data_IF_862222776715
#
_entry.id   IF_862222776715
#
_cell.length_a   1.000
_cell.length_b   1.000
_cell.length_c   1.000
_cell.angle_alpha   90.00
_cell.angle_beta   90.00
_cell.angle_gamma   90.00
#
_symmetry.space_group_name_H-M   'P 1'
#
loop_
_entity.id
_entity.type
_entity.pdbx_description
1 polymer ?
#
# COMPACT_ATOMS: atom_id res chain seq x y z
N UNK A 1 99.07 -26.37 71.26
CA UNK A 1 98.83 -27.68 72.05
C UNK A 1 98.27 -28.67 71.14
N UNK A 2 99.70 -29.18 70.41
CA UNK A 2 99.25 -30.65 69.80
C UNK A 2 100.05 -31.62 70.72
N UNK A 3 98.89 -32.34 71.19
CA UNK A 3 99.27 -33.79 71.54
C UNK A 3 99.60 -35.27 70.96
N UNK A 4 100.81 -35.64 71.33
CA UNK A 4 101.16 -36.86 70.55
C UNK A 4 100.13 -37.94 70.95
N UNK A 5 100.01 -38.23 69.89
CA UNK A 5 99.52 -39.93 69.64
C UNK A 5 99.88 -40.50 69.33
N UNK A 6 100.58 -41.52 69.72
CA UNK A 6 101.72 -42.55 69.00
C UNK A 6 100.01 -43.68 68.60
N UNK A 7 100.51 -44.45 67.72
CA UNK A 7 99.22 -44.99 67.17
C UNK A 7 99.42 -46.58 68.45
N UNK A 8 99.93 -47.13 68.95
CA UNK A 8 99.85 -47.75 70.03
C UNK A 8 98.67 -47.90 71.29
N UNK A 9 98.28 -46.63 71.23
CA UNK A 9 97.25 -45.97 72.46
C UNK A 9 95.94 -47.13 72.23
N UNK A 10 95.63 -47.70 73.71
CA UNK A 10 94.49 -48.23 73.92
C UNK A 10 93.04 -48.03 72.82
N UNK A 11 93.13 -46.47 73.18
CA UNK A 11 91.52 -45.85 72.58
C UNK A 11 91.87 -45.34 70.96
N UNK A 12 92.67 -45.49 70.50
CA UNK A 12 93.21 -45.60 68.57
C UNK A 12 93.30 -46.90 68.66
N UNK A 13 93.59 -48.34 69.11
CA UNK A 13 93.09 -49.38 68.91
C UNK A 13 92.11 -49.61 68.76
N UNK A 14 90.69 -49.38 69.92
CA UNK A 14 89.51 -49.29 70.03
C UNK A 14 88.94 -48.68 68.59
N UNK A 15 89.60 -47.64 68.45
CA UNK A 15 89.03 -46.88 67.34
C UNK A 15 88.97 -47.14 65.83
N UNK A 16 90.03 -47.92 65.15
CA UNK A 16 90.90 -48.75 64.53
C UNK A 16 89.67 -49.75 64.31
N UNK A 17 89.79 -50.50 65.07
CA UNK A 17 88.86 -51.94 65.48
C UNK A 17 87.27 -51.74 65.28
N UNK A 18 86.93 -50.21 65.71
CA UNK A 18 85.38 -49.50 65.51
C UNK A 18 85.41 -49.49 64.27
N UNK A 19 86.44 -48.65 63.43
CA UNK A 19 86.09 -48.40 61.90
C UNK A 19 86.79 -49.35 60.98
N UNK A 20 87.40 -50.50 61.35
CA UNK A 20 87.92 -51.69 60.56
C UNK A 20 86.23 -52.70 60.68
N UNK A 21 85.56 -52.58 61.88
CA UNK A 21 84.33 -53.34 61.86
C UNK A 21 83.28 -52.75 61.24
N UNK A 22 83.37 -51.25 61.08
CA UNK A 22 82.14 -50.54 60.00
C UNK A 22 82.80 -50.60 58.82
N UNK A 23 84.00 -51.20 58.22
CA UNK A 23 84.19 -50.89 57.12
C UNK A 23 84.05 -52.73 56.75
N UNK A 24 84.10 -53.67 57.49
CA UNK A 24 84.11 -54.95 57.35
C UNK A 24 82.39 -55.57 57.23
N UNK A 25 81.33 -54.64 57.45
CA UNK A 25 80.04 -54.57 57.12
C UNK A 25 79.96 -54.67 55.83
N UNK A 26 79.17 -55.54 55.36
CA UNK A 26 78.87 -55.51 53.55
C UNK A 26 77.95 -53.91 53.32
N UNK A 27 78.09 -53.55 52.14
CA UNK A 27 77.61 -52.65 51.15
C UNK A 27 75.92 -53.16 50.90
N UNK A 28 75.99 -54.21 51.67
CA UNK A 28 74.22 -54.82 51.20
C UNK A 28 73.46 -53.83 52.69
N UNK A 29 73.88 -53.28 53.58
CA UNK A 29 72.97 -52.75 54.47
C UNK A 29 72.52 -51.48 53.99
N UNK A 30 73.21 -50.50 53.42
CA UNK A 30 73.15 -49.29 52.52
C UNK A 30 71.96 -49.43 51.26
N UNK A 31 72.37 -50.41 50.55
CA UNK A 31 71.88 -50.34 49.14
C UNK A 31 69.64 -50.97 50.21
N UNK A 32 69.97 -51.90 50.84
CA UNK A 32 68.70 -52.72 51.24
C UNK A 32 67.82 -51.30 52.16
N UNK A 33 68.77 -50.36 52.58
CA UNK A 33 67.33 -48.94 53.21
C UNK A 33 66.96 -48.07 51.95
N UNK A 34 67.82 -47.78 50.78
CA UNK A 34 67.06 -46.89 49.77
C UNK A 34 66.02 -48.02 49.35
N UNK A 35 66.35 -49.06 48.39
CA UNK A 35 65.60 -49.35 47.64
C UNK A 35 64.28 -48.92 47.98
N UNK A 36 63.74 -49.60 49.45
CA UNK A 36 62.06 -49.30 49.72
C UNK A 36 62.42 -47.70 50.29
N UNK A 37 63.03 -46.73 50.55
CA UNK A 37 62.25 -45.40 50.60
C UNK A 37 62.09 -44.98 49.04
N UNK A 38 62.82 -45.23 47.66
CA UNK A 38 63.16 -44.79 46.59
C UNK A 38 61.65 -45.41 46.11
N UNK A 39 61.62 -46.85 46.07
CA UNK A 39 60.19 -47.14 46.06
C UNK A 39 58.58 -46.28 46.80
N UNK A 40 59.07 -46.13 47.95
CA UNK A 40 58.27 -45.34 48.58
C UNK A 40 57.59 -43.80 47.88
N UNK A 41 58.96 -43.16 47.30
CA UNK A 41 58.45 -41.87 47.12
C UNK A 41 58.49 -42.25 45.38
N UNK A 42 58.50 -43.19 44.90
CA UNK A 42 57.91 -43.64 43.60
C UNK A 42 56.77 -43.88 43.32
N UNK A 43 56.18 -44.84 44.29
CA UNK A 43 54.80 -44.75 44.44
C UNK A 43 53.90 -43.46 44.70
N UNK A 44 54.12 -42.52 45.69
CA UNK A 44 53.73 -41.27 45.98
C UNK A 44 53.85 -40.32 45.14
N UNK A 45 54.95 -40.36 44.23
CA UNK A 45 54.94 -39.32 42.76
C UNK A 45 54.24 -39.88 42.01
N UNK A 46 53.74 -41.67 41.43
CA UNK A 46 52.96 -42.11 40.67
C UNK A 46 51.24 -41.77 41.22
N UNK A 47 50.87 -41.72 42.51
CA UNK A 47 49.45 -41.50 42.99
C UNK A 47 49.37 -39.78 43.02
N UNK A 48 50.80 -38.71 43.36
CA UNK A 48 50.62 -36.78 42.79
C UNK A 48 50.13 -37.41 40.80
N UNK A 49 50.81 -37.92 40.38
CA UNK A 49 50.64 -38.07 39.15
C UNK A 49 49.03 -38.24 38.23
N UNK A 50 48.40 -39.25 39.29
CA UNK A 50 47.41 -39.65 39.44
C UNK A 50 46.31 -38.75 39.17
N UNK A 51 46.52 -38.12 40.79
CA UNK A 51 45.54 -37.35 41.06
C UNK A 51 45.62 -35.80 40.68
N UNK A 52 46.79 -35.35 40.00
CA UNK A 52 46.65 -34.37 39.11
C UNK A 52 46.19 -34.95 37.76
N UNK A 53 46.24 -35.79 37.04
CA UNK A 53 45.78 -36.17 35.90
C UNK A 53 44.08 -36.39 36.31
N UNK A 54 43.85 -36.54 37.52
CA UNK A 54 42.23 -36.93 38.18
C UNK A 54 41.03 -35.20 37.90
N UNK A 55 42.57 -34.20 38.94
CA UNK A 55 42.08 -32.61 39.11
C UNK A 55 41.85 -32.46 37.35
N UNK A 56 42.86 -32.66 36.60
CA UNK A 56 42.77 -31.90 35.21
C UNK A 56 41.59 -32.30 34.58
N UNK A 57 41.34 -33.43 34.31
CA UNK A 57 40.07 -34.44 34.12
C UNK A 57 38.69 -33.46 34.54
N UNK A 58 38.57 -33.36 36.06
CA UNK A 58 37.59 -32.64 36.61
C UNK A 58 37.53 -31.45 36.21
N UNK A 59 38.73 -30.06 36.08
CA UNK A 59 38.54 -29.40 35.58
C UNK A 59 38.05 -28.84 34.04
N UNK A 60 38.30 -29.64 33.22
CA UNK A 60 37.94 -30.15 31.62
C UNK A 60 36.12 -30.14 32.09
N UNK A 61 36.05 -30.73 33.06
CA UNK A 61 34.41 -31.02 32.98
C UNK A 61 33.66 -29.93 33.33
N UNK A 62 34.10 -29.28 34.78
CA UNK A 62 33.70 -27.96 34.82
C UNK A 62 34.13 -27.06 33.87
N UNK A 63 34.90 -26.46 33.31
CA UNK A 63 35.03 -25.94 32.04
C UNK A 63 33.78 -25.88 31.23
N UNK A 64 34.01 -27.09 30.50
CA UNK A 64 32.72 -27.40 29.47
C UNK A 64 31.59 -27.37 30.25
N UNK A 65 31.28 -27.35 31.16
CA UNK A 65 29.85 -27.31 32.42
C UNK A 65 29.91 -25.59 31.94
N UNK A 66 30.24 -24.94 32.45
CA UNK A 66 30.37 -23.49 32.57
C UNK A 66 30.41 -22.74 31.58
N UNK A 67 30.76 -23.52 30.19
CA UNK A 67 30.80 -23.10 28.46
C UNK A 67 29.58 -23.51 28.08
N UNK A 68 28.48 -24.18 28.81
CA UNK A 68 27.65 -24.57 28.26
C UNK A 68 26.10 -24.51 29.13
N UNK A 69 26.48 -23.41 30.62
CA UNK A 69 25.52 -23.05 31.23
C UNK A 69 24.57 -21.53 30.15
N UNK A 70 25.59 -20.91 29.84
CA UNK A 70 25.15 -19.65 29.02
C UNK A 70 24.33 -19.71 27.91
N UNK A 71 24.32 -21.28 27.37
CA UNK A 71 23.72 -21.59 25.82
C UNK A 71 22.53 -21.74 26.54
N UNK A 72 22.48 -23.10 27.64
CA UNK A 72 20.95 -23.21 28.31
C UNK A 72 20.07 -21.81 28.99
N UNK A 73 21.03 -21.34 29.79
CA UNK A 73 20.40 -19.70 30.27
C UNK A 73 19.88 -19.39 28.50
N UNK A 74 20.58 -18.70 27.55
CA UNK A 74 19.86 -17.87 26.29
C UNK A 74 18.37 -18.62 25.93
N UNK A 75 18.66 -20.66 25.59
CA UNK A 75 17.45 -20.64 25.15
C UNK A 75 16.35 -20.57 25.94
N UNK A 76 16.25 -20.59 27.36
CA UNK A 76 15.51 -20.51 28.20
C UNK A 76 14.84 -19.21 28.21
N UNK A 77 15.61 -18.04 28.32
CA UNK A 77 15.56 -16.58 28.11
C UNK A 77 14.95 -15.99 26.89
N UNK A 78 15.18 -17.05 25.67
CA UNK A 78 14.49 -17.01 24.19
C UNK A 78 12.79 -17.51 24.14
N UNK A 79 12.86 -19.00 25.10
CA UNK A 79 11.55 -19.22 25.31
C UNK A 79 11.02 -18.81 25.83
N UNK A 80 11.47 -18.18 27.14
CA UNK A 80 10.44 -17.29 27.97
C UNK A 80 9.53 -15.89 27.19
N UNK A 81 10.90 -15.54 26.54
CA UNK A 81 10.39 -14.37 25.97
C UNK A 81 8.97 -14.30 24.47
N UNK A 82 9.26 -15.70 23.84
CA UNK A 82 8.41 -16.01 23.09
C UNK A 82 7.22 -16.53 23.79
N UNK A 83 7.13 -16.95 24.86
CA UNK A 83 5.98 -17.48 25.21
C UNK A 83 5.03 -16.00 25.71
N UNK A 84 5.65 -14.87 26.25
CA UNK A 84 5.40 -13.45 26.52
C UNK A 84 4.68 -12.91 25.74
N UNK A 85 5.46 -12.52 24.07
CA UNK A 85 5.24 -12.39 22.96
C UNK A 85 3.39 -12.88 22.55
N UNK A 86 3.41 -14.48 22.60
CA UNK A 86 2.37 -15.25 22.27
C UNK A 86 1.55 -15.02 23.40
N UNK A 87 1.43 -14.64 24.37
CA UNK A 87 0.67 -14.54 25.59
C UNK A 87 -0.03 -13.28 24.99
N UNK A 88 0.76 -12.43 25.05
CA UNK A 88 0.21 -10.83 24.80
C UNK A 88 -0.23 -10.87 23.44
N UNK A 89 -0.16 -11.62 22.34
CA UNK A 89 -0.94 -11.33 20.84
C UNK A 89 -2.38 -12.26 20.96
N UNK A 90 -2.07 -13.51 21.89
CA UNK A 90 -3.23 -13.95 22.26
C UNK A 90 -4.44 -13.10 22.89
N UNK A 91 -3.55 -12.55 24.26
CA UNK A 91 -4.82 -11.39 24.65
C UNK A 91 -5.34 -10.49 23.75
N UNK A 92 -4.70 -9.47 23.25
CA UNK A 92 -4.84 -8.46 21.78
C UNK A 92 -5.88 -9.48 21.06
N UNK A 93 -5.50 -10.31 20.87
CA UNK A 93 -6.86 -11.38 19.41
C UNK A 93 -8.07 -11.60 20.42
N UNK A 94 -8.12 -11.72 21.44
CA UNK A 94 -9.17 -11.99 22.37
C UNK A 94 -9.88 -10.96 22.56
N UNK A 95 -9.04 -9.65 23.22
CA UNK A 95 -9.84 -8.45 23.54
C UNK A 95 -10.79 -7.90 21.92
N UNK A 96 -9.98 -7.89 20.81
CA UNK A 96 -10.34 -8.13 19.60
C UNK A 96 -12.13 -8.54 19.21
N UNK A 97 -11.78 -9.82 19.32
CA UNK A 97 -13.02 -11.15 19.15
C UNK A 97 -14.29 -10.68 20.39
N UNK A 98 -13.82 -10.06 21.35
CA UNK A 98 -14.82 -9.61 22.50
C UNK A 98 -15.48 -7.98 21.72
N UNK A 99 -14.75 -7.27 20.94
CA UNK A 99 -14.93 -5.77 20.99
C UNK A 99 -15.82 -5.92 19.12
N UNK A 100 -15.56 -6.91 18.60
CA UNK A 100 -16.20 -7.45 17.08
C UNK A 100 -17.36 -8.30 17.71
N UNK A 101 -17.58 -8.92 18.70
CA UNK A 101 -18.56 -9.63 19.06
C UNK A 101 -19.68 -8.67 19.89
N UNK A 102 -19.39 -7.32 20.23
CA UNK A 102 -19.39 -6.75 21.01
C UNK A 102 -20.70 -5.95 19.86
N UNK A 103 -19.77 -5.10 18.84
CA UNK A 103 -20.05 -4.72 17.41
C UNK A 103 -21.13 -5.45 16.61
N UNK A 104 -20.84 -6.56 16.80
CA UNK A 104 -22.18 -7.45 16.10
C UNK A 104 -23.44 -7.90 16.95
N UNK A 105 -23.33 -7.55 18.12
CA UNK A 105 -24.04 -7.65 19.15
C UNK A 105 -25.52 -5.86 19.09
N UNK A 106 -24.27 -5.34 18.74
CA UNK A 106 -25.08 -3.39 19.11
C UNK A 106 -25.68 -3.47 17.43
N UNK A 107 -25.04 -4.24 16.49
CA UNK A 107 -25.98 -4.33 15.01
C UNK A 107 -26.95 -5.42 14.97
N UNK A 108 -26.98 -6.66 15.56
CA UNK A 108 -28.03 -7.24 15.49
C UNK A 108 -29.18 -6.57 16.61
N UNK A 109 -29.04 -5.93 17.45
CA UNK A 109 -30.17 -5.07 18.27
C UNK A 109 -30.58 -4.20 17.79
N UNK A 110 -30.12 -3.88 16.42
CA UNK A 110 -30.32 -2.60 15.91
C UNK A 110 -30.10 -1.28 16.96
N UNK A 111 -29.18 -1.33 17.47
CA UNK A 111 -28.50 -0.23 18.52
C UNK A 111 -27.19 0.50 18.36
N UNK A 112 -26.78 -0.04 17.20
CA UNK A 112 -25.40 0.80 16.40
C UNK A 112 -26.49 1.69 15.69
N UNK A 113 -26.12 3.01 15.75
CA UNK A 113 -26.90 4.43 15.42
C UNK A 113 -27.94 4.08 14.67
N UNK A 114 -29.11 3.89 15.23
CA UNK A 114 -30.43 3.99 14.43
C UNK A 114 -30.69 5.29 13.60
N UNK A 115 -30.00 5.32 12.47
CA UNK A 115 -30.30 5.95 11.94
C UNK A 115 -31.78 6.54 11.59
N UNK A 116 -32.01 6.90 12.32
CA UNK A 116 -34.14 7.47 12.00
C UNK A 116 -33.78 8.89 10.82
N UNK A 117 -33.97 8.34 10.18
CA UNK A 117 -34.65 9.51 8.45
C UNK A 117 -34.93 10.63 9.51
N UNK A 118 -34.34 11.82 9.58
CA UNK A 118 -35.08 12.64 10.44
C UNK A 118 -35.65 13.67 9.25
N UNK A 119 -34.99 13.59 8.25
CA UNK A 119 -35.57 14.16 6.91
C UNK A 119 -35.70 13.46 5.48
N UNK A 120 -36.35 12.93 4.82
CA UNK A 120 -35.97 12.01 3.44
C UNK A 120 -35.12 13.29 2.63
N UNK A 121 -34.77 12.60 1.68
CA UNK A 121 -33.80 13.38 0.34
C UNK A 121 -35.32 13.62 -0.57
N UNK A 122 -35.51 15.36 -0.37
CA UNK A 122 -37.06 15.45 -1.43
C UNK A 122 -35.96 15.81 -2.47
N UNK A 123 -36.21 14.81 -3.82
CA UNK A 123 -36.65 15.22 -4.95
C UNK A 123 -36.44 16.49 -5.87
N UNK A 124 -35.67 17.29 -6.59
CA UNK A 124 -35.32 18.82 -7.05
C UNK A 124 -37.12 18.84 -7.36
N UNK A 125 -37.47 19.96 -6.93
CA UNK A 125 -39.04 19.98 -7.15
C UNK A 125 -39.16 20.85 -8.77
N UNK A 126 -37.70 20.96 -8.81
CA UNK A 126 -37.94 21.82 -10.18
C UNK A 126 -36.34 21.20 -11.24
N UNK A 127 -36.44 20.92 -12.37
CA UNK A 127 -35.32 20.44 -13.10
C UNK A 127 -34.21 21.56 -13.17
N UNK A 128 -33.05 20.63 -12.84
CA UNK A 128 -31.83 21.31 -12.62
C UNK A 128 -31.12 21.97 -13.28
N UNK A 129 -31.38 21.55 -14.42
CA UNK A 129 -30.95 22.07 -16.24
C UNK A 129 -31.78 21.20 -17.18
N UNK A 130 -31.63 21.93 -18.29
CA UNK A 130 -31.83 23.30 -18.57
C UNK A 130 -33.24 23.86 -18.52
N UNK A 131 -32.78 25.39 -18.64
CA UNK A 131 -33.97 26.55 -18.30
C UNK A 131 -34.30 26.69 -19.97
N UNK A 132 -35.71 25.94 -19.86
CA UNK A 132 -36.01 25.92 -21.07
C UNK A 132 -36.64 26.91 -21.45
N UNK A 133 -37.08 27.94 -20.64
CA UNK A 133 -36.74 29.85 -21.25
C UNK A 133 -35.56 30.40 -21.76
N UNK A 134 -35.09 29.72 -21.01
CA UNK A 134 -33.03 30.28 -22.33
C UNK A 134 -33.39 29.85 -23.66
N UNK A 135 -33.47 28.85 -23.63
CA UNK A 135 -33.00 28.06 -24.67
C UNK A 135 -34.13 28.07 -25.65
N UNK A 136 -35.69 28.20 -25.39
CA UNK A 136 -36.66 28.83 -26.19
C UNK A 136 -36.29 30.09 -27.08
N UNK A 137 -35.77 31.39 -26.09
CA UNK A 137 -35.27 32.70 -26.63
C UNK A 137 -34.51 32.62 -27.47
N UNK A 138 -33.12 31.70 -27.72
CA UNK A 138 -31.52 31.32 -28.59
C UNK A 138 -32.63 30.76 -29.34
N UNK A 139 -33.37 29.81 -29.80
CA UNK A 139 -34.11 29.00 -31.17
C UNK A 139 -35.20 30.17 -31.47
N UNK A 140 -35.95 31.15 -30.64
CA UNK A 140 -36.94 32.13 -31.47
C UNK A 140 -36.01 33.47 -31.93
N UNK A 141 -34.87 33.45 -31.23
CA UNK A 141 -33.89 34.99 -32.18
C UNK A 141 -33.31 34.24 -33.29
N UNK A 142 -32.55 32.58 -33.52
CA UNK A 142 -32.14 32.29 -34.41
C UNK A 142 -32.87 31.60 -35.26
N UNK A 143 -34.33 31.40 -35.81
CA UNK A 143 -35.31 31.26 -36.22
C UNK A 143 -35.79 32.77 -37.12
N UNK A 144 -36.05 33.58 -36.25
CA UNK A 144 -36.01 34.78 -37.04
C UNK A 144 -35.07 35.22 -37.51
N UNK A 145 -33.85 35.06 -37.24
CA UNK A 145 -32.75 36.08 -38.05
C UNK A 145 -32.35 35.02 -39.24
N UNK A 146 -32.31 33.57 -38.95
CA UNK A 146 -32.13 32.42 -39.88
C UNK A 146 -33.14 33.09 -41.16
N UNK A 147 -34.68 33.07 -40.92
CA UNK A 147 -35.83 33.16 -41.83
C UNK A 147 -35.30 34.64 -42.59
N UNK A 148 -35.00 35.55 -41.84
CA UNK A 148 -35.16 37.01 -42.25
C UNK A 148 -33.78 37.17 -42.74
N UNK A 149 -32.97 36.66 -42.85
CA UNK A 149 -31.38 36.41 -43.23
C UNK A 149 -31.02 35.49 -44.38
N UNK A 150 -31.94 34.39 -44.88
CA UNK A 150 -32.38 33.49 -46.14
C UNK A 150 -33.35 34.27 -46.90
N UNK A 151 -34.49 35.49 -46.90
CA UNK A 151 -34.97 36.42 -47.77
C UNK A 151 -34.23 36.94 -48.19
N UNK A 152 -33.36 37.73 -46.96
CA UNK A 152 -32.67 38.76 -47.87
C UNK A 152 -31.98 38.54 -48.79
N UNK A 153 -30.89 37.44 -48.32
CA UNK A 153 -30.28 36.99 -48.91
C UNK A 153 -30.22 36.18 -50.46
N UNK A 154 -31.87 35.75 -50.73
CA UNK A 154 -32.45 35.69 -51.65
C UNK A 154 -32.87 36.88 -52.48
N UNK A 155 -33.64 37.46 -51.68
CA UNK A 155 -33.64 38.94 -52.87
C UNK A 155 -32.36 39.83 -53.32
N UNK A 156 -31.25 39.49 -52.55
CA UNK A 156 -29.74 40.18 -53.04
C UNK A 156 -29.57 39.22 -54.00
N UNK A 157 -29.84 37.98 -54.44
CA UNK A 157 -29.86 36.98 -55.53
C UNK A 157 -30.27 37.31 -56.22
N UNK A 158 -31.50 37.80 -56.31
CA UNK A 158 -32.33 38.16 -57.16
C UNK A 158 -32.71 39.15 -58.19
N UNK A 159 -31.68 39.21 -59.28
CA UNK A 159 -31.29 40.15 -60.63
C UNK A 159 -32.61 40.39 -60.95
N UNK A 160 -34.15 39.82 -61.24
CA UNK A 160 -35.41 40.95 -61.42
C UNK A 160 -35.44 42.21 -61.37
N UNK A 161 -35.84 42.52 -62.88
CA UNK A 161 -36.31 43.94 -62.69
C UNK A 161 -37.76 44.04 -61.79
N UNK A 162 -37.77 44.61 -60.99
CA UNK A 162 -39.17 44.62 -60.03
C UNK A 162 -39.63 46.13 -60.06
N UNK A 163 -39.11 46.51 -60.72
CA UNK A 163 -39.63 48.33 -61.01
C UNK A 163 -39.35 49.15 -62.22
N UNK A 164 -40.02 50.21 -61.85
CA UNK A 164 -40.12 51.15 -63.33
C UNK A 164 -38.87 51.62 -63.65
N UNK A 165 -38.24 52.44 -62.10
CA UNK A 165 -37.01 53.08 -61.72
C UNK A 165 -35.83 52.39 -61.79
N UNK A 166 -35.93 50.55 -61.57
CA UNK A 166 -35.13 50.10 -62.09
C UNK A 166 -34.73 49.95 -63.43
N UNK A 167 -35.64 49.70 -64.26
CA UNK A 167 -35.72 49.48 -65.94
C UNK A 167 -35.15 51.13 -66.58
N UNK A 168 -35.39 52.28 -66.03
CA UNK A 168 -34.96 53.43 -66.35
C UNK A 168 -33.43 53.64 -66.07
N UNK A 169 -33.09 53.28 -64.90
CA UNK A 169 -31.40 52.86 -64.68
C UNK A 169 -30.99 52.22 -65.27
N UNK A 170 -31.45 50.99 -65.91
CA UNK A 170 -30.52 50.27 -66.51
C UNK A 170 -30.59 50.26 -67.89
N UNK A 171 -31.48 51.39 -68.01
CA UNK A 171 -31.48 51.88 -70.31
C UNK A 171 -30.95 53.16 -70.16
N UNK A 172 -30.41 53.61 -68.67
CA UNK A 172 -29.24 55.27 -69.13
C UNK A 172 -30.12 56.01 -69.17
N UNK A 173 -31.15 56.48 -67.73
CA UNK A 173 -31.85 56.98 -67.58
C UNK A 173 -33.35 57.78 -68.64
N UNK A 174 -33.56 56.56 -69.62
CA UNK A 174 -34.46 56.81 -70.22
C UNK A 174 -36.03 57.17 -69.42
N UNK A 175 -36.62 57.83 -69.88
CA UNK A 175 -38.11 58.14 -69.06
C UNK A 175 -38.98 56.86 -69.58
N UNK A 176 -39.77 56.27 -68.63
CA UNK A 176 -40.75 55.00 -69.13
C UNK A 176 -41.83 55.36 -69.91
N UNK A 177 -42.40 55.64 -71.11
CA UNK A 177 -43.83 56.42 -71.36
C UNK A 177 -45.08 55.98 -70.89
N UNK A 178 -45.06 54.53 -71.05
CA UNK A 178 -46.10 53.69 -70.56
C UNK A 178 -45.46 52.24 -70.10
N UNK A 179 -46.18 51.54 -68.59
CA UNK A 179 -46.09 50.35 -68.16
C UNK A 179 -47.33 49.69 -68.82
N UNK A 180 -46.71 48.48 -69.45
CA UNK A 180 -47.77 47.57 -69.36
C UNK A 180 -48.42 46.99 -68.13
N UNK A 181 -49.29 46.72 -67.47
CA UNK A 181 -49.46 45.64 -66.46
C UNK A 181 -49.62 43.87 -67.60
N UNK A 182 -48.31 43.32 -66.52
CA UNK A 182 -48.91 41.78 -66.67
C UNK A 182 -49.71 41.44 -66.20
N UNK A 183 -50.46 40.90 -66.75
CA UNK A 183 -52.07 40.35 -66.80
C UNK A 183 -51.87 38.99 -66.17
N UNK A 184 -51.21 39.02 -64.91
CA UNK A 184 -50.72 37.94 -64.07
C UNK A 184 -52.18 36.16 -64.16
N UNK A 185 -51.70 35.44 -64.85
CA UNK A 185 -52.98 34.23 -65.16
C UNK A 185 -52.60 33.77 -63.60
N UNK A 186 -54.06 33.08 -63.08
CA UNK A 186 -54.03 32.51 -61.73
C UNK A 186 -52.40 31.32 -61.39
N UNK A 187 -52.68 30.71 -62.50
CA UNK A 187 -51.45 29.85 -62.93
C UNK A 187 -50.12 30.53 -61.72
N UNK A 188 -49.55 31.61 -62.54
CA UNK A 188 -48.60 31.85 -61.86
C UNK A 188 -48.26 32.75 -60.73
N UNK A 189 -49.51 33.51 -60.14
CA UNK A 189 -49.30 33.62 -58.66
C UNK A 189 -49.77 32.27 -57.91
N UNK A 190 -50.35 31.31 -58.55
CA UNK A 190 -50.02 30.06 -57.59
C UNK A 190 -48.74 29.54 -57.41
N UNK A 191 -47.82 29.52 -58.42
CA UNK A 191 -46.58 29.06 -58.52
C UNK A 191 -45.64 29.53 -57.62
N UNK A 192 -45.86 31.39 -58.07
CA UNK A 192 -45.19 31.88 -56.91
C UNK A 192 -45.38 31.72 -55.46
N UNK A 193 -46.69 31.48 -55.08
CA UNK A 193 -47.27 31.47 -53.83
C UNK A 193 -46.26 29.83 -53.14
N UNK A 194 -46.69 28.82 -53.74
CA UNK A 194 -46.48 27.24 -53.51
C UNK A 194 -44.78 27.43 -53.01
N UNK A 195 -44.06 28.16 -53.74
CA UNK A 195 -42.68 28.33 -53.62
C UNK A 195 -42.15 29.07 -52.72
N UNK A 196 -42.76 30.22 -52.09
CA UNK A 196 -42.57 30.83 -50.96
C UNK A 196 -43.27 30.29 -49.66
N UNK A 197 -44.43 29.26 -49.79
CA UNK A 197 -44.46 28.72 -48.70
C UNK A 197 -43.84 27.19 -48.94
N UNK A 198 -43.08 26.63 -49.75
CA UNK A 198 -42.22 25.22 -49.76
C UNK A 198 -40.90 25.76 -48.87
N UNK A 199 -40.45 27.29 -49.14
CA UNK A 199 -39.16 27.56 -48.45
C UNK A 199 -39.92 28.14 -47.19
N UNK A 200 -40.71 28.82 -46.41
CA UNK A 200 -41.21 28.74 -45.32
C UNK A 200 -41.05 27.49 -44.30
N UNK A 201 -42.25 27.10 -44.74
CA UNK A 201 -42.10 25.24 -44.35
C UNK A 201 -40.52 24.49 -44.34
N UNK A 202 -40.09 24.33 -45.21
CA UNK A 202 -38.24 24.30 -45.30
C UNK A 202 -37.86 24.61 -43.94
N UNK A 203 -38.06 26.09 -43.87
CA UNK A 203 -37.26 27.11 -43.07
C UNK A 203 -37.48 25.97 -41.68
N UNK A 204 -39.12 26.21 -40.85
CA UNK A 204 -39.77 25.83 -39.61
C UNK A 204 -39.17 24.24 -39.55
N UNK A 205 -39.04 23.33 -40.62
CA UNK A 205 -39.08 21.77 -40.25
C UNK A 205 -37.70 21.95 -39.79
N UNK A 206 -36.39 22.68 -40.56
CA UNK A 206 -35.10 22.77 -39.88
C UNK A 206 -34.65 22.78 -38.71
N UNK A 207 -35.84 24.31 -38.16
CA UNK A 207 -35.78 24.53 -37.10
C UNK A 207 -36.32 23.75 -35.82
N UNK A 208 -38.00 23.02 -36.33
CA UNK A 208 -38.06 21.80 -35.27
C UNK A 208 -37.19 20.98 -35.64
N UNK A 209 -36.65 20.18 -36.53
CA UNK A 209 -35.79 19.14 -36.42
C UNK A 209 -34.64 18.79 -35.36
N UNK A 210 -33.73 20.71 -35.26
CA UNK A 210 -32.71 20.96 -34.88
C UNK A 210 -33.45 21.22 -32.88
N UNK A 211 -34.07 21.89 -32.65
CA UNK A 211 -34.28 22.07 -31.62
C UNK A 211 -35.15 20.11 -31.00
N UNK A 212 -35.39 19.61 -31.54
CA UNK A 212 -35.76 17.81 -31.52
C UNK A 212 -34.58 17.56 -30.46
N UNK A 213 -33.78 17.31 -31.99
CA UNK A 213 -32.36 16.83 -31.60
C UNK A 213 -31.64 17.12 -30.59
N UNK A 214 -31.66 18.43 -30.17
CA UNK A 214 -30.81 18.87 -28.73
C UNK A 214 -31.27 18.42 -27.74
N UNK A 215 -32.93 18.65 -27.90
CA UNK A 215 -33.65 17.82 -26.53
C UNK A 215 -33.35 15.99 -26.44
N UNK A 216 -33.43 15.62 -27.81
CA UNK A 216 -33.17 14.12 -27.53
C UNK A 216 -31.87 13.89 -27.07
N UNK A 217 -31.12 14.75 -27.37
CA UNK A 217 -29.13 14.43 -27.19
C UNK A 217 -28.93 14.62 -25.83
N UNK A 218 -29.76 15.51 -24.79
CA UNK A 218 -29.93 15.85 -23.84
C UNK A 218 -30.18 14.27 -22.75
N UNK A 219 -31.39 14.04 -23.81
CA UNK A 219 -32.27 13.03 -22.91
C UNK A 219 -31.38 11.66 -22.83
N UNK A 220 -30.51 11.53 -23.89
CA UNK A 220 -29.57 10.09 -23.78
C UNK A 220 -28.40 10.35 -22.50
N UNK A 221 -28.29 11.81 -22.66
CA UNK A 221 -27.37 11.54 -21.60
C UNK A 221 -28.10 11.87 -20.00
N UNK A 222 -29.13 11.74 -19.60
CA UNK A 222 -29.86 11.25 -18.32
C UNK A 222 -29.68 9.62 -18.09
N UNK A 223 -29.05 9.47 -17.36
CA UNK A 223 -28.67 7.49 -17.67
C UNK A 223 -29.92 7.31 -16.45
N UNK A 224 -30.55 6.61 -16.90
CA UNK A 224 -31.45 5.36 -16.06
C UNK A 224 -30.69 5.05 -14.86
N UNK A 225 -30.89 5.23 -14.25
CA UNK A 225 -30.13 4.07 -13.08
C UNK A 225 -31.29 2.99 -13.01
N UNK A 226 -30.98 1.99 -13.11
CA UNK A 226 -31.88 0.73 -12.82
C UNK A 226 -32.58 0.83 -11.51
N UNK A 227 -33.67 0.19 -11.33
CA UNK A 227 -34.04 -0.14 -9.97
C UNK A 227 -33.85 -1.21 -9.20
N UNK A 228 -32.69 -0.94 -8.88
CA UNK A 228 -31.92 -2.34 -8.29
C UNK A 228 -31.95 -2.21 -7.16
N UNK A 229 -33.31 -3.52 -6.44
CA UNK A 229 -33.24 -3.38 -5.20
C UNK A 229 -32.09 -4.14 -3.99
N UNK A 230 -31.33 -3.29 -3.51
CA UNK A 230 -30.56 -3.88 -2.54
C UNK A 230 -31.32 -4.60 -1.51
N UNK A 231 -31.13 -5.68 -1.10
CA UNK A 231 -32.02 -6.04 0.40
C UNK A 231 -30.50 -6.05 1.02
N UNK A 232 -30.85 -4.78 1.94
CA UNK A 232 -30.39 -5.03 3.30
C UNK A 232 -32.34 -5.48 4.02
#
# INVERSE_FOLDING_TARGET
MKANYTPEHPEIKKLMDQIRELESQPAETVQETRDPQIQAINVEIANLERDAARIKARIGEYQQRVENTPKAEQEMATLQRDYQITQENYQRLLDRLYEARRAESLEKRQQGEQFRVLDLAQPPRAPVRPNFLRLGLVFLVLGLGSGSGLLLLMELMDNTVKGIRQVEELSGNIPCISAVPLAMTEADKDRSRRKTMILIAANIVVVVVGSVIVVASKLSHVVFEPPINLPF
#
